data_IF_098418489037
#
_entry.id   IF_098418489037
#
_cell.length_a   1.000
_cell.length_b   1.000
_cell.length_c   1.000
_cell.angle_alpha   90.00
_cell.angle_beta   90.00
_cell.angle_gamma   90.00
#
_symmetry.space_group_name_H-M   'P 1'
#
loop_
_entity.id
_entity.type
_entity.pdbx_description
1 polymer ?
#
# COMPACT_ATOMS: atom_id res chain seq x y z
N UNK A 1 -0.14 7.90 -9.19
CA UNK A 1 -0.08 6.42 -9.21
C UNK A 1 -1.24 5.82 -8.53
N UNK A 2 -1.86 4.62 -9.43
CA UNK A 2 -3.16 4.23 -8.33
C UNK A 2 -2.52 3.23 -7.74
N UNK A 3 -3.26 3.43 -5.82
CA UNK A 3 -2.79 2.59 -5.28
C UNK A 3 -4.18 1.32 -4.51
N UNK A 4 -3.53 0.02 -4.82
CA UNK A 4 -4.69 -0.72 -4.79
C UNK A 4 -4.34 -1.84 -3.45
N UNK A 5 -5.35 -1.78 -2.50
CA UNK A 5 -5.27 -2.42 -1.31
C UNK A 5 -6.90 -3.52 -1.12
N UNK A 6 -7.52 -4.20 -0.39
CA UNK A 6 -8.55 -5.35 0.01
C UNK A 6 -9.17 -3.91 0.83
N UNK A 7 -10.96 -4.11 0.49
CA UNK A 7 -12.31 -2.82 1.40
C UNK A 7 -12.01 -3.46 3.01
N UNK A 8 -12.65 -2.87 3.28
CA UNK A 8 -12.33 -2.59 4.83
C UNK A 8 -11.02 -2.60 5.81
N UNK A 9 -10.16 -1.72 5.62
CA UNK A 9 -8.88 -1.38 5.79
C UNK A 9 -8.70 -1.40 7.20
N UNK A 10 -7.45 -2.13 7.69
CA UNK A 10 -6.89 -2.78 9.10
C UNK A 10 -5.97 -1.20 9.53
N UNK A 11 -5.77 -0.62 10.77
CA UNK A 11 -4.93 0.01 10.85
C UNK A 11 -3.92 0.45 9.98
N UNK A 12 -3.02 -0.78 9.69
CA UNK A 12 -1.67 -0.73 8.86
C UNK A 12 -2.30 -0.11 7.97
N UNK A 13 -3.08 -0.43 7.13
CA UNK A 13 -3.58 0.03 5.58
C UNK A 13 -3.72 1.24 5.50
N UNK A 14 -4.72 2.02 6.72
CA UNK A 14 -4.64 3.54 6.97
C UNK A 14 -3.48 4.34 6.75
N UNK A 15 -2.69 3.67 7.82
CA UNK A 15 -1.33 4.55 7.97
C UNK A 15 -0.39 4.40 6.56
N UNK A 16 -0.68 3.47 5.98
CA UNK A 16 0.03 2.99 4.80
C UNK A 16 -0.12 3.93 3.70
N UNK A 17 -1.25 4.20 3.57
CA UNK A 17 -2.12 5.25 2.84
C UNK A 17 -1.95 6.60 3.01
N UNK A 18 -1.47 7.05 4.66
CA UNK A 18 -1.30 8.41 4.70
C UNK A 18 -0.02 8.42 4.45
N UNK A 19 0.89 7.71 4.50
CA UNK A 19 2.22 7.76 4.50
C UNK A 19 2.96 8.30 2.99
N UNK A 20 2.13 6.83 2.05
CA UNK A 20 2.27 6.96 0.78
C UNK A 20 1.71 8.65 0.26
N UNK A 21 0.31 8.83 0.65
CA UNK A 21 -0.17 10.26 0.12
C UNK A 21 1.20 11.61 0.13
N UNK A 22 1.75 11.58 1.62
CA UNK A 22 2.58 12.38 2.31
C UNK A 22 3.77 12.47 1.66
N UNK A 23 4.16 11.12 1.94
CA UNK A 23 5.53 10.97 1.44
C UNK A 23 6.01 10.29 -0.28
N UNK A 24 5.48 9.91 -0.76
CA UNK A 24 5.86 8.59 -1.64
C UNK A 24 5.17 9.68 -3.09
N UNK A 25 3.46 9.93 -2.89
CA UNK A 25 3.03 10.50 -4.24
C UNK A 25 2.11 11.35 -3.50
N UNK A 26 1.80 12.40 -3.65
CA UNK A 26 1.08 13.37 -2.93
C UNK A 26 -0.02 13.45 -3.81
N UNK A 27 -0.55 13.24 -5.10
CA UNK A 27 -1.89 12.68 -6.11
C UNK A 27 -1.84 11.36 -5.87
N UNK A 28 -1.83 10.41 -5.38
CA UNK A 28 -2.01 9.13 -4.98
C UNK A 28 -3.58 8.65 -5.17
N UNK A 29 -4.13 8.11 -5.74
CA UNK A 29 -5.53 7.65 -6.44
C UNK A 29 -5.50 6.30 -5.09
N UNK A 30 -6.32 5.74 -4.31
CA UNK A 30 -6.19 4.70 -3.83
C UNK A 30 -7.69 4.15 -4.38
N UNK A 31 -7.46 2.56 -4.38
CA UNK A 31 -8.92 2.07 -5.03
C UNK A 31 -8.85 1.14 -3.80
N UNK A 32 -9.86 0.40 -3.39
CA UNK A 32 -9.94 -0.62 -2.36
C UNK A 32 -11.12 -1.93 -3.30
N UNK A 33 -10.19 -2.55 -3.51
CA UNK A 33 -11.30 -4.04 -3.84
C UNK A 33 -11.72 -5.64 -3.01
N UNK A 34 -12.29 -6.21 -3.25
CA UNK A 34 -13.03 -7.36 -2.50
C UNK A 34 -11.98 -8.09 -2.66
N UNK A 35 -11.88 -9.08 -1.12
CA UNK A 35 -10.93 -10.30 -1.09
C UNK A 35 -10.93 -10.98 -2.57
N UNK A 36 -10.13 -11.23 -2.88
CA UNK A 36 -9.86 -12.46 -4.16
C UNK A 36 -10.18 -11.24 -5.40
N UNK A 37 -10.74 -10.52 -5.76
CA UNK A 37 -10.67 -9.81 -6.73
C UNK A 37 -9.64 -9.57 -7.78
N UNK A 38 -9.48 -9.23 -8.80
CA UNK A 38 -8.23 -9.02 -9.41
C UNK A 38 -7.89 -7.67 -9.15
N UNK A 39 -6.43 -7.59 -9.11
CA UNK A 39 -5.91 -6.15 -8.99
C UNK A 39 -5.64 -5.76 -10.58
N UNK A 40 -6.32 -4.08 -10.35
CA UNK A 40 -6.37 -3.66 -11.89
C UNK A 40 -4.82 -3.28 -12.35
N UNK A 41 -4.95 -3.51 -13.48
CA UNK A 41 -3.51 -3.56 -14.35
C UNK A 41 -3.20 -1.71 -14.36
N UNK A 42 -1.79 -2.19 -14.09
CA UNK A 42 -1.60 -0.51 -13.99
C UNK A 42 -1.17 0.21 -12.47
N UNK A 43 -2.01 -0.49 -11.45
CA UNK A 43 -2.46 -0.49 -10.34
C UNK A 43 -0.96 -0.60 -9.35
N UNK A 44 -0.33 -0.03 -7.89
CA UNK A 44 0.85 -0.53 -6.95
C UNK A 44 -0.36 -1.18 -6.02
N UNK A 45 -0.16 -2.61 -5.35
CA UNK A 45 -0.74 -3.56 -4.86
C UNK A 45 0.14 -2.81 -3.21
N UNK A 46 -0.38 -2.71 -2.67
CA UNK A 46 -0.02 -3.17 -0.96
C UNK A 46 -1.11 -3.56 -0.09
N UNK A 47 -0.07 -4.32 1.28
CA UNK A 47 -0.91 -5.29 1.74
C UNK A 47 -1.89 -5.76 1.69
N UNK A 48 -1.34 -6.49 0.04
CA UNK A 48 -2.34 -8.04 -0.35
C UNK A 48 -1.46 -9.04 -0.41
N UNK A 49 -1.87 -10.07 -0.84
CA UNK A 49 -1.21 -11.66 -1.09
C UNK A 49 -0.47 -11.24 -2.30
N UNK A 50 0.88 -11.71 -2.54
CA UNK A 50 1.62 -11.14 -3.38
C UNK A 50 2.25 -9.64 -3.77
N UNK A 51 1.51 -8.68 -2.40
CA UNK A 51 2.41 -7.44 -3.09
C UNK A 51 3.87 -7.12 -2.25
N UNK A 52 4.67 -6.66 -3.59
CA UNK A 52 5.92 -6.64 -2.58
C UNK A 52 5.77 -5.81 -1.76
N UNK A 53 4.79 -4.95 -1.57
CA UNK A 53 4.46 -3.97 0.03
C UNK A 53 3.70 -4.15 0.53
N UNK A 54 3.79 -5.64 1.40
CA UNK A 54 3.01 -6.38 2.01
C UNK A 54 3.82 -6.73 3.52
N UNK A 55 2.89 -7.85 4.04
CA UNK A 55 3.78 -8.70 5.09
C UNK A 55 5.02 -9.70 4.60
N UNK A 56 6.02 -9.36 4.74
CA UNK A 56 7.13 -10.09 4.62
C UNK A 56 8.08 -10.52 5.75
N UNK A 57 7.68 -12.02 6.55
CA UNK A 57 7.88 -12.75 8.30
C UNK A 57 7.52 -12.12 9.28
N UNK A 58 8.49 -10.89 9.25
CA UNK A 58 8.11 -9.95 10.63
C UNK A 58 7.26 -8.12 10.48
N UNK A 59 8.14 -8.00 9.17
CA UNK A 59 8.28 -6.83 8.67
C UNK A 59 6.91 -6.49 8.27
N UNK A 60 6.11 -5.33 8.55
CA UNK A 60 4.62 -4.91 8.45
C UNK A 60 4.47 -4.09 7.03
N UNK A 61 3.90 -3.92 6.74
CA UNK A 61 3.27 -2.75 5.19
C UNK A 61 4.30 -1.62 5.62
N UNK A 62 3.87 -0.99 6.32
CA UNK A 62 4.64 0.12 7.05
C UNK A 62 6.06 -0.08 6.66
N UNK A 63 6.99 -0.53 7.22
CA UNK A 63 8.29 -1.27 7.23
C UNK A 63 8.59 -1.29 5.77
N UNK A 64 8.09 -1.77 4.99
CA UNK A 64 8.50 -2.33 3.47
C UNK A 64 8.34 -1.12 2.98
N UNK A 65 7.18 0.26 2.86
CA UNK A 65 7.37 0.97 2.83
C UNK A 65 8.08 2.41 3.07
N UNK A 66 8.45 2.25 3.81
CA UNK A 66 9.97 2.94 4.54
C UNK A 66 11.18 2.43 4.10
N UNK A 67 11.31 1.08 3.74
CA UNK A 67 12.76 0.79 2.92
C UNK A 67 12.89 1.13 1.69
N UNK A 68 10.96 0.83 0.66
CA UNK A 68 11.13 1.13 -0.47
C UNK A 68 11.31 2.94 -0.79
N UNK A 69 10.76 3.67 0.14
CA UNK A 69 10.45 5.01 -0.01
C UNK A 69 11.33 5.90 1.55
N UNK A 70 12.86 5.96 1.41
CA UNK A 70 13.26 6.55 2.42
C UNK A 70 12.72 8.04 2.16
N UNK A 71 12.80 8.78 3.56
CA UNK A 71 12.14 9.70 3.43
C UNK A 71 13.28 10.78 3.09
N UNK A 72 12.55 11.64 2.35
CA UNK A 72 13.19 13.16 1.94
C UNK A 72 12.65 13.89 2.96
N UNK A 73 13.94 14.25 3.43
CA UNK A 73 13.26 15.74 4.94
C UNK A 73 12.88 16.78 3.46
#
# INVERSE_FOLDING_TARGET
MTWVTERRPHVDRCASAWFIRRFVDGKAVFRFIERGETIPRGSIPYDLPSAALGHHGRLVTFDALLAKYPRKD
#
